data_IF_536195698775
#
_entry.id   IF_536195698775
#
_cell.length_a   1.000
_cell.length_b   1.000
_cell.length_c   1.000
_cell.angle_alpha   90.00
_cell.angle_beta   90.00
_cell.angle_gamma   90.00
#
_symmetry.space_group_name_H-M   'P 1'
#
loop_
_entity.id
_entity.type
_entity.pdbx_description
1 polymer ?
#
# COMPACT_ATOMS: atom_id res chain seq x y z
N UNK A 1 -20.02 -47.50 60.51
CA UNK A 1 -20.47 -46.00 59.93
C UNK A 1 -19.30 -44.62 59.93
N UNK A 2 -18.47 -44.54 60.27
CA UNK A 2 -17.23 -43.98 59.96
C UNK A 2 -16.42 -44.16 58.74
N UNK A 3 -16.46 -45.54 58.22
CA UNK A 3 -15.68 -45.08 56.71
C UNK A 3 -16.29 -45.14 55.63
N UNK A 4 -18.23 -45.26 56.25
CA UNK A 4 -18.96 -44.78 54.87
C UNK A 4 -18.84 -43.22 54.91
N UNK A 5 -18.68 -42.51 56.13
CA UNK A 5 -18.69 -41.22 56.16
C UNK A 5 -17.42 -40.70 55.16
N UNK A 6 -16.37 -40.89 55.25
CA UNK A 6 -15.29 -40.78 55.13
C UNK A 6 -15.08 -40.97 53.43
N UNK A 7 -15.62 -41.80 52.86
CA UNK A 7 -16.00 -42.25 51.78
C UNK A 7 -16.78 -41.48 51.41
N UNK A 8 -18.00 -40.82 51.93
CA UNK A 8 -18.82 -40.09 50.82
C UNK A 8 -18.12 -38.57 51.05
N UNK A 9 -17.18 -38.12 52.22
CA UNK A 9 -16.49 -37.07 52.62
C UNK A 9 -15.26 -36.69 51.19
N UNK A 10 -14.94 -38.29 50.44
CA UNK A 10 -13.90 -38.51 49.49
C UNK A 10 -14.88 -38.51 48.31
N UNK A 11 -15.58 -38.66 48.22
CA UNK A 11 -16.68 -38.58 47.03
C UNK A 11 -16.75 -37.12 46.40
N UNK A 12 -17.23 -36.16 47.44
CA UNK A 12 -17.11 -35.01 47.00
C UNK A 12 -16.29 -33.77 46.96
N UNK A 13 -15.04 -34.50 47.50
CA UNK A 13 -13.87 -33.55 47.59
C UNK A 13 -13.40 -34.36 46.03
N UNK A 14 -13.22 -35.51 45.52
CA UNK A 14 -12.88 -35.36 44.36
C UNK A 14 -14.07 -34.76 42.90
N UNK A 15 -15.58 -34.80 43.05
CA UNK A 15 -16.31 -34.20 42.64
C UNK A 15 -16.15 -32.91 42.42
N UNK A 16 -15.37 -31.92 43.38
CA UNK A 16 -14.81 -30.68 43.82
C UNK A 16 -13.66 -30.45 42.76
N UNK A 17 -13.00 -31.45 42.65
CA UNK A 17 -11.71 -31.03 42.44
C UNK A 17 -11.92 -31.34 41.30
N UNK A 18 -12.46 -32.57 40.54
CA UNK A 18 -12.30 -32.62 39.22
C UNK A 18 -13.39 -31.48 38.32
N UNK A 19 -14.39 -31.08 39.44
CA UNK A 19 -14.95 -29.66 38.71
C UNK A 19 -13.94 -28.34 38.34
N UNK A 20 -13.06 -28.56 39.39
CA UNK A 20 -12.05 -27.13 39.20
C UNK A 20 -10.81 -27.46 38.01
N UNK A 21 -10.50 -28.78 38.11
CA UNK A 21 -9.79 -29.58 37.09
C UNK A 21 -10.63 -29.30 35.36
N UNK A 22 -11.79 -29.44 35.28
CA UNK A 22 -12.23 -29.22 34.13
C UNK A 22 -12.57 -27.71 33.90
N UNK A 23 -12.76 -26.62 34.55
CA UNK A 23 -12.75 -25.34 34.59
C UNK A 23 -11.08 -24.73 34.55
N UNK A 24 -10.19 -25.28 34.94
CA UNK A 24 -8.82 -24.40 34.59
C UNK A 24 -8.69 -25.34 33.25
N UNK A 25 -8.97 -26.46 33.05
CA UNK A 25 -8.43 -27.11 31.63
C UNK A 25 -9.54 -26.24 30.57
N UNK A 26 -10.87 -25.97 30.66
CA UNK A 26 -11.53 -24.97 30.00
C UNK A 26 -11.23 -23.51 29.88
N UNK A 27 -10.21 -22.62 30.88
CA UNK A 27 -9.66 -21.59 31.22
C UNK A 27 -8.54 -21.68 29.94
N UNK A 28 -7.45 -22.42 30.59
CA UNK A 28 -6.24 -23.32 29.83
C UNK A 28 -6.68 -22.69 27.72
N UNK A 29 -7.96 -23.55 27.56
CA UNK A 29 -8.40 -23.64 26.03
C UNK A 29 -8.47 -22.18 25.57
N UNK A 30 -9.45 -21.58 26.48
CA UNK A 30 -9.77 -20.02 26.04
C UNK A 30 -8.27 -19.70 25.98
N UNK A 31 -7.91 -19.44 26.60
CA UNK A 31 -6.69 -18.60 26.97
C UNK A 31 -5.50 -19.06 25.90
N UNK A 32 -5.51 -19.76 25.60
CA UNK A 32 -4.71 -20.36 24.43
C UNK A 32 -5.19 -20.44 23.35
N UNK A 33 -6.39 -20.10 22.75
CA UNK A 33 -7.11 -19.67 21.47
C UNK A 33 -7.33 -18.08 21.16
N UNK A 34 -7.43 -17.43 22.02
CA UNK A 34 -7.12 -16.26 22.45
C UNK A 34 -5.99 -15.74 22.04
N UNK A 35 -4.96 -16.11 22.78
CA UNK A 35 -3.54 -15.81 22.58
C UNK A 35 -2.73 -16.20 21.52
N UNK A 36 -4.14 -17.74 20.00
CA UNK A 36 -3.56 -17.86 19.24
C UNK A 36 -3.96 -16.66 17.98
N UNK A 37 -5.35 -16.01 18.33
CA UNK A 37 -5.69 -15.20 17.53
C UNK A 37 -5.23 -13.65 17.15
N UNK A 38 -4.68 -13.25 18.87
CA UNK A 38 -3.83 -12.22 19.01
C UNK A 38 -2.46 -12.47 18.50
N UNK A 39 -2.30 -12.95 18.44
CA UNK A 39 -0.40 -13.37 18.06
C UNK A 39 -0.81 -13.31 15.89
N UNK A 40 -1.87 -13.71 15.74
CA UNK A 40 -1.88 -13.38 14.20
C UNK A 40 -2.55 -12.58 13.76
N UNK A 41 -3.05 -11.61 14.43
CA UNK A 41 -3.46 -9.98 14.51
C UNK A 41 -2.61 -9.31 14.41
N UNK A 42 -1.33 -9.60 15.68
CA UNK A 42 -0.16 -8.86 15.75
C UNK A 42 0.94 -9.06 14.58
N UNK A 43 0.78 -10.01 14.73
CA UNK A 43 1.59 -10.38 12.83
C UNK A 43 1.12 -9.48 11.68
N UNK A 44 0.07 -9.70 11.36
CA UNK A 44 -0.35 -9.49 10.51
C UNK A 44 -1.22 -7.84 10.37
N UNK A 45 -0.85 -7.15 11.42
CA UNK A 45 -0.55 -5.34 11.35
C UNK A 45 1.02 -4.76 12.26
N UNK A 46 1.90 -5.83 12.43
CA UNK A 46 3.05 -5.58 12.75
C UNK A 46 3.92 -4.73 11.66
N UNK A 47 3.33 -4.45 10.93
CA UNK A 47 3.61 -3.33 9.55
C UNK A 47 3.19 -2.23 9.17
N UNK A 48 2.26 -2.04 10.35
CA UNK A 48 0.89 -0.97 10.20
C UNK A 48 1.81 0.59 10.39
N UNK A 49 2.36 1.01 11.43
CA UNK A 49 2.87 1.82 11.62
C UNK A 49 4.50 1.95 10.27
N UNK A 50 5.20 0.66 9.73
CA UNK A 50 6.10 0.82 9.25
C UNK A 50 5.57 1.70 7.45
N UNK A 51 4.77 0.73 7.40
CA UNK A 51 4.01 0.98 5.71
C UNK A 51 3.16 2.47 6.00
N UNK A 52 2.96 2.92 6.84
CA UNK A 52 1.88 4.22 7.39
C UNK A 52 3.05 5.35 6.92
N UNK A 53 4.61 5.38 7.30
CA UNK A 53 5.81 6.38 6.95
C UNK A 53 6.28 6.13 5.83
N UNK A 54 6.20 4.90 5.59
CA UNK A 54 6.32 4.61 4.16
C UNK A 54 5.27 4.95 2.97
N UNK A 55 4.11 5.69 3.17
CA UNK A 55 3.74 5.97 2.23
C UNK A 55 3.96 7.82 1.62
N UNK A 56 4.35 8.29 3.16
CA UNK A 56 5.05 9.76 2.53
C UNK A 56 5.54 9.87 1.58
N UNK A 57 6.81 9.13 1.35
CA UNK A 57 7.78 8.58 0.62
C UNK A 57 7.17 8.23 -0.99
N UNK A 58 6.22 7.27 -0.65
CA UNK A 58 5.43 6.95 -2.07
C UNK A 58 4.67 8.57 -2.90
N UNK A 59 4.12 8.65 -1.67
CA UNK A 59 3.55 10.37 -2.38
C UNK A 59 4.69 11.52 -2.57
N UNK A 60 5.80 11.37 -2.25
CA UNK A 60 7.07 12.49 -3.08
C UNK A 60 7.42 12.01 -4.23
N UNK A 61 7.91 10.65 -4.60
CA UNK A 61 7.85 10.14 -5.80
C UNK A 61 6.65 10.55 -6.79
N UNK A 62 5.43 10.01 -6.21
CA UNK A 62 4.06 10.56 -7.09
C UNK A 62 4.69 11.83 -7.25
N UNK A 63 4.58 12.53 -6.62
CA UNK A 63 5.04 14.30 -7.13
C UNK A 63 6.10 14.61 -7.88
N UNK A 64 7.35 13.66 -7.20
CA UNK A 64 8.36 13.99 -8.28
C UNK A 64 8.08 13.18 -9.87
N UNK A 65 7.50 12.45 -10.07
CA UNK A 65 6.67 12.45 -11.51
C UNK A 65 5.86 13.04 -12.55
N UNK A 66 4.72 13.23 -11.23
CA UNK A 66 3.88 14.87 -11.71
C UNK A 66 4.51 16.08 -12.23
N UNK A 67 5.32 16.42 -11.25
CA UNK A 67 6.31 17.23 -11.50
C UNK A 67 6.90 17.58 -12.89
N UNK A 68 7.12 17.27 -13.71
CA UNK A 68 7.83 16.21 -15.18
C UNK A 68 6.58 16.52 -15.52
N UNK A 69 6.58 17.86 -16.98
CA UNK A 69 5.45 17.95 -17.67
C UNK A 69 5.57 16.88 -19.06
N UNK A 70 4.24 16.30 -19.55
CA UNK A 70 4.80 15.22 -20.45
C UNK A 70 5.61 15.93 -21.62
N UNK A 71 5.51 17.25 -22.06
CA UNK A 71 6.08 17.96 -23.44
C UNK A 71 8.16 17.79 -22.88
N UNK A 72 8.13 18.06 -21.56
CA UNK A 72 9.65 17.87 -21.55
C UNK A 72 10.20 16.20 -21.26
N UNK A 73 9.55 15.05 -22.10
CA UNK A 73 9.54 13.94 -22.32
C UNK A 73 9.74 13.35 -23.62
N UNK A 74 8.81 14.44 -24.42
CA UNK A 74 8.73 14.66 -25.83
C UNK A 74 10.05 15.37 -26.42
N UNK A 75 10.94 14.22 -27.16
CA UNK A 75 12.00 14.77 -28.13
C UNK A 75 11.25 16.09 -29.02
N UNK A 76 11.76 17.03 -29.42
CA UNK A 76 11.70 17.79 -30.39
C UNK A 76 12.12 17.68 -31.62
N UNK A 77 13.54 17.23 -31.18
CA UNK A 77 14.15 16.45 -32.52
C UNK A 77 13.91 15.54 -33.29
N UNK A 78 12.99 14.41 -32.51
CA UNK A 78 12.45 13.54 -33.53
C UNK A 78 11.08 13.93 -34.78
N UNK A 79 10.75 15.13 -34.33
CA UNK A 79 10.04 16.14 -35.60
C UNK A 79 10.54 16.79 -36.98
N UNK A 80 12.00 17.08 -36.67
CA UNK A 80 12.47 17.79 -37.47
C UNK A 80 13.71 17.61 -38.38
N UNK A 81 13.26 15.78 -38.15
CA UNK A 81 14.85 15.16 -39.18
C UNK A 81 13.73 14.31 -40.53
N UNK A 82 13.37 15.08 -41.56
CA UNK A 82 13.03 14.28 -43.10
C UNK A 82 13.98 12.84 -43.46
N UNK A 83 13.21 11.89 -43.42
CA UNK A 83 13.17 10.80 -44.17
C UNK A 83 14.71 10.55 -44.71
N UNK A 84 15.59 9.56 -44.59
CA UNK A 84 16.31 8.27 -45.26
C UNK A 84 15.81 7.18 -45.23
N UNK A 85 15.54 6.38 -46.29
CA UNK A 85 15.33 5.28 -45.96
C UNK A 85 16.56 4.52 -45.43
N UNK A 86 16.22 3.01 -44.91
CA UNK A 86 17.02 2.13 -44.76
C UNK A 86 18.04 1.25 -45.97
N UNK A 87 18.68 1.92 -46.38
CA UNK A 87 20.07 1.31 -47.07
C UNK A 87 20.56 0.15 -46.26
N UNK A 88 20.77 -0.74 -46.92
CA UNK A 88 21.47 -2.30 -46.32
C UNK A 88 22.83 -1.85 -46.87
N UNK A 89 24.07 -1.84 -45.91
CA UNK A 89 25.30 -2.51 -45.98
C UNK A 89 25.83 -3.23 -45.06
N UNK A 90 25.81 -4.69 -45.50
CA UNK A 90 26.86 -5.79 -44.64
C UNK A 90 28.37 -5.21 -44.90
N UNK A 91 29.37 -5.38 -43.65
CA UNK A 91 30.89 -5.81 -43.94
C UNK A 91 31.26 -6.00 -42.49
N UNK A 92 31.69 -7.03 -42.88
CA UNK A 92 32.74 -7.85 -41.29
C UNK A 92 33.98 -7.04 -40.53
N UNK A 93 34.28 -7.18 -39.71
CA UNK A 93 35.53 -7.69 -39.38
C UNK A 93 36.54 -7.12 -38.10
N UNK A 94 36.53 -7.60 -37.01
CA UNK A 94 37.57 -8.04 -36.60
C UNK A 94 38.10 -6.89 -35.41
N UNK A 95 38.44 -7.32 -34.15
CA UNK A 95 39.73 -7.21 -33.41
C UNK A 95 39.83 -5.39 -32.83
N UNK A 96 40.07 -5.75 -31.08
CA UNK A 96 41.42 -5.17 -30.57
C UNK A 96 41.50 -4.10 -29.35
N UNK A 97 41.84 -4.16 -28.42
CA UNK A 97 42.23 -3.14 -27.75
C UNK A 97 41.31 -2.12 -26.93
N UNK A 98 41.67 -1.98 -25.67
CA UNK A 98 40.99 -0.74 -24.98
C UNK A 98 39.98 -0.63 -24.53
N UNK A 99 39.41 -1.18 -23.59
CA UNK A 99 37.76 -1.45 -22.87
C UNK A 99 38.30 0.27 -22.29
N UNK A 100 37.74 1.28 -22.48
CA UNK A 100 37.52 2.30 -21.95
C UNK A 100 36.13 2.45 -22.52
N UNK A 101 34.99 2.46 -21.26
CA UNK A 101 33.26 2.42 -21.20
C UNK A 101 33.39 4.20 -21.67
N UNK A 102 33.44 4.22 -23.12
CA UNK A 102 32.84 5.44 -24.17
C UNK A 102 31.70 5.63 -23.04
N UNK A 103 31.80 6.54 -22.53
CA UNK A 103 30.43 7.40 -22.66
C UNK A 103 29.84 7.86 -23.58
N UNK A 104 28.63 7.10 -23.93
CA UNK A 104 27.35 8.25 -24.89
C UNK A 104 26.91 9.05 -24.49
N UNK A 105 27.39 10.16 -25.47
CA UNK A 105 27.12 11.80 -25.27
C UNK A 105 25.45 11.53 -25.62
N UNK A 106 25.00 11.42 -24.50
CA UNK A 106 23.21 11.24 -24.21
C UNK A 106 22.79 12.94 -24.16
N UNK A 107 21.85 13.30 -24.76
CA UNK A 107 21.42 14.90 -24.46
C UNK A 107 20.72 14.70 -23.15
N UNK A 108 20.41 15.54 -22.54
CA UNK A 108 20.22 15.91 -21.12
C UNK A 108 18.82 15.91 -20.97
N UNK A 109 18.24 15.72 -22.61
CA UNK A 109 16.75 15.12 -22.64
C UNK A 109 16.99 13.52 -22.08
N UNK A 110 17.84 12.83 -23.10
CA UNK A 110 17.38 11.41 -22.81
C UNK A 110 18.20 10.95 -21.07
N UNK A 111 18.83 11.61 -20.65
CA UNK A 111 19.26 12.07 -19.23
C UNK A 111 17.63 12.14 -18.44
N UNK A 112 17.11 12.78 -18.57
CA UNK A 112 15.85 13.43 -18.18
C UNK A 112 14.84 12.14 -18.19
N UNK A 113 14.66 11.80 -18.99
CA UNK A 113 13.79 10.15 -19.91
C UNK A 113 14.22 9.12 -18.89
N UNK A 114 15.58 8.81 -18.64
CA UNK A 114 16.09 7.46 -18.47
C UNK A 114 16.21 7.84 -16.60
N UNK A 115 15.96 9.28 -15.91
CA UNK A 115 15.86 9.45 -14.90
C UNK A 115 14.10 9.19 -14.37
N UNK A 116 13.36 9.92 -15.10
CA UNK A 116 11.68 9.78 -14.80
C UNK A 116 11.73 8.56 -14.93
N UNK A 117 12.31 7.06 -16.07
CA UNK A 117 12.00 6.38 -16.19
C UNK A 117 12.08 5.37 -14.72
N UNK A 118 13.38 5.58 -14.54
CA UNK A 118 14.09 4.98 -13.01
C UNK A 118 13.11 5.01 -11.98
N UNK A 119 12.73 6.69 -12.00
CA UNK A 119 11.81 6.58 -10.83
C UNK A 119 10.31 5.99 -10.65
N UNK A 120 10.24 5.85 -11.85
CA UNK A 120 8.46 5.45 -12.06
C UNK A 120 8.64 3.98 -11.69
N UNK A 121 9.64 3.03 -12.28
CA UNK A 121 10.01 1.68 -11.69
C UNK A 121 10.14 1.49 -10.51
N UNK A 122 11.00 2.48 -9.70
CA UNK A 122 11.12 2.06 -8.03
C UNK A 122 9.72 2.93 -7.91
N UNK A 123 9.46 3.29 -7.96
CA UNK A 123 7.52 3.88 -7.50
C UNK A 123 7.03 2.09 -7.49
N UNK A 124 6.68 2.02 -8.87
CA UNK A 124 5.94 1.03 -9.48
C UNK A 124 5.87 -0.25 -8.30
N UNK A 125 7.26 -0.69 -7.80
CA UNK A 125 7.97 -1.78 -7.10
C UNK A 125 7.58 -1.11 -5.75
N UNK A 126 7.70 -0.13 -5.51
CA UNK A 126 7.41 0.43 -3.98
C UNK A 126 5.80 0.02 -3.48
N UNK A 127 5.21 0.42 -4.52
CA UNK A 127 3.35 0.06 -4.57
C UNK A 127 3.60 -1.63 -4.61
N UNK A 128 3.81 -2.11 -5.58
CA UNK A 128 3.73 -4.09 -5.53
C UNK A 128 4.49 -4.60 -4.65
N UNK A 129 5.56 -3.61 -3.50
CA UNK A 129 5.98 -4.82 -1.88
C UNK A 129 4.85 -3.90 -1.38
N UNK A 130 3.89 -3.25 -0.94
CA UNK A 130 2.99 -2.92 -0.25
C UNK A 130 2.08 -3.55 -0.47
N UNK A 131 1.32 -3.55 -1.79
CA UNK A 131 0.55 -4.83 -2.36
C UNK A 131 0.59 -5.96 -1.44
N UNK A 132 2.09 -6.85 -1.45
CA UNK A 132 1.88 -8.12 -1.29
C UNK A 132 1.75 -8.37 0.41
N UNK A 133 2.09 -6.92 0.92
CA UNK A 133 1.82 -7.06 2.35
C UNK A 133 0.21 -6.62 3.19
N UNK A 134 -0.27 -6.92 1.94
CA UNK A 134 -1.54 -6.29 2.11
C UNK A 134 -2.49 -4.70 2.21
N UNK A 135 -1.45 -3.72 1.40
CA UNK A 135 -1.65 -2.16 1.86
C UNK A 135 -2.10 -2.14 0.33
N UNK A 136 -3.39 -1.70 -0.15
CA UNK A 136 -4.00 -1.07 -1.32
C UNK A 136 -4.08 0.54 -0.97
N UNK A 137 -3.54 0.79 -2.20
CA UNK A 137 -4.19 2.28 -2.46
C UNK A 137 -5.95 2.24 -2.79
N UNK A 138 -6.68 3.29 -2.28
CA UNK A 138 -8.11 3.49 -2.66
C UNK A 138 -8.31 5.07 -3.16
N UNK A 139 -8.83 5.33 -4.26
CA UNK A 139 -9.25 6.28 -4.80
C UNK A 139 -10.37 6.57 -4.94
N UNK A 140 -11.58 7.57 -3.55
CA UNK A 140 -12.67 7.74 -3.36
C UNK A 140 -13.45 8.43 -4.28
N UNK A 141 -12.90 9.07 -4.97
CA UNK A 141 -13.50 9.90 -6.26
C UNK A 141 -14.75 9.44 -6.90
N UNK A 142 -15.85 10.09 -6.16
CA UNK A 142 -17.31 10.17 -7.14
C UNK A 142 -17.94 8.91 -6.10
N UNK A 143 -17.26 8.65 -4.81
CA UNK A 143 -17.82 7.86 -3.83
C UNK A 143 -18.48 9.15 -3.09
N UNK A 144 -19.68 8.13 -1.89
CA UNK A 144 -20.39 8.91 -1.08
C UNK A 144 -19.37 9.04 0.13
N UNK A 145 -19.11 10.28 1.01
CA UNK A 145 -18.25 10.23 1.83
C UNK A 145 -18.24 10.01 3.39
N UNK A 146 -17.56 8.49 3.66
CA UNK A 146 -17.27 7.49 4.50
C UNK A 146 -16.84 8.41 5.39
N UNK A 147 -16.63 8.89 7.27
CA UNK A 147 -15.74 9.33 8.14
C UNK A 147 -14.61 8.28 8.45
N UNK A 148 -14.52 7.33 8.52
CA UNK A 148 -14.17 6.21 8.85
C UNK A 148 -13.17 5.91 8.08
N UNK A 149 -12.93 6.33 6.26
CA UNK A 149 -12.23 6.28 4.99
C UNK A 149 -11.21 7.28 4.90
N UNK A 150 -12.53 8.36 5.24
CA UNK A 150 -12.00 9.74 4.06
C UNK A 150 -11.71 10.93 5.02
N UNK A 151 -10.79 11.83 5.22
CA UNK A 151 -10.49 13.16 5.71
C UNK A 151 -10.87 14.27 4.56
N UNK A 152 -12.21 14.95 4.68
CA UNK A 152 -12.71 15.98 3.99
C UNK A 152 -12.13 17.28 3.99
N UNK A 153 -11.05 17.61 3.84
CA UNK A 153 -10.06 19.02 3.42
C UNK A 153 -11.30 20.08 3.23
N UNK A 154 -11.83 20.29 2.49
CA UNK A 154 -12.86 21.16 1.57
C UNK A 154 -14.29 20.75 0.81
N UNK A 155 -15.24 21.84 1.55
CA UNK A 155 -16.49 22.00 0.84
C UNK A 155 -16.15 22.66 -0.20
N UNK A 156 -16.74 22.44 -1.69
CA UNK A 156 -17.16 23.21 -2.62
C UNK A 156 -18.53 23.03 -3.57
N UNK A 157 -19.06 24.16 -3.59
CA UNK A 157 -20.34 23.53 -4.47
C UNK A 157 -20.57 23.36 -5.80
N UNK A 158 -20.75 22.04 -6.02
CA UNK A 158 -20.98 21.58 -7.37
C UNK A 158 -22.05 21.60 -7.93
N UNK A 159 -22.55 22.15 -9.23
CA UNK A 159 -24.15 21.61 -9.33
C UNK A 159 -23.59 20.27 -10.48
N UNK A 160 -23.13 19.46 -10.69
CA UNK A 160 -22.85 18.36 -10.66
C UNK A 160 -22.72 17.34 -9.97
N UNK A 161 -22.72 16.85 -8.87
CA UNK A 161 -22.56 16.19 -8.08
C UNK A 161 -23.76 16.59 -6.99
N UNK A 162 -24.26 15.28 -6.46
CA UNK A 162 -25.20 15.42 -4.99
C UNK A 162 -24.01 16.03 -3.89
N UNK A 163 -24.80 16.30 -3.02
CA UNK A 163 -24.47 16.37 -1.68
C UNK A 163 -23.73 15.61 -1.02
N UNK A 164 -22.57 15.71 -0.53
CA UNK A 164 -21.69 14.82 0.54
C UNK A 164 -21.39 14.10 -0.81
N UNK A 165 -20.71 13.85 -1.76
CA UNK A 165 -20.26 13.30 -2.90
C UNK A 165 -18.58 13.96 -2.72
N UNK A 166 -17.74 12.52 -3.05
CA UNK A 166 -16.33 12.89 -2.98
C UNK A 166 -16.26 13.98 -4.66
N UNK A 167 -15.66 15.23 -4.87
CA UNK A 167 -15.86 15.60 -6.03
C UNK A 167 -13.74 15.00 -6.54
N UNK A 168 -13.18 15.10 -5.79
CA UNK A 168 -11.37 15.22 -5.73
C UNK A 168 -11.15 14.61 -5.12
N UNK A 169 -9.79 13.91 -5.50
CA UNK A 169 -9.27 13.09 -3.90
C UNK A 169 -7.40 13.95 -4.47
N UNK A 170 -7.37 14.94 -3.74
CA UNK A 170 -6.11 15.52 -3.60
C UNK A 170 -4.87 14.56 -2.79
N UNK A 171 -5.27 13.20 -2.09
CA UNK A 171 -4.17 12.14 -1.48
C UNK A 171 -4.87 11.31 -1.26
N UNK A 172 -4.17 10.12 -2.04
CA UNK A 172 -4.96 8.67 -2.55
C UNK A 172 -5.26 8.41 -0.70
N UNK A 173 -5.44 7.63 -0.32
CA UNK A 173 -6.02 6.77 0.86
C UNK A 173 -5.37 5.57 0.84
N UNK A 174 -5.13 4.48 1.89
CA UNK A 174 -4.43 3.45 1.74
C UNK A 174 -5.17 2.72 3.15
N UNK A 175 -5.43 1.10 2.58
CA UNK A 175 -5.74 0.47 3.55
C UNK A 175 -4.69 -0.75 3.77
N UNK A 176 -5.17 -1.00 5.16
CA UNK A 176 -3.69 -2.44 5.55
C UNK A 176 -5.00 -3.94 5.97
N UNK A 177 -5.20 -4.72 4.61
CA UNK A 177 -6.48 -5.54 5.33
C UNK A 177 -7.95 -5.13 5.15
N UNK A 178 -8.45 -5.15 5.97
CA UNK A 178 -9.56 -4.41 6.73
C UNK A 178 -9.69 -3.20 7.42
N UNK A 179 -8.29 -2.79 7.56
CA UNK A 179 -8.21 -1.33 8.22
C UNK A 179 -7.81 -0.36 7.63
N UNK A 180 -8.44 0.77 7.98
CA UNK A 180 -7.71 1.83 7.08
C UNK A 180 -6.53 2.67 7.73
N UNK A 181 -5.01 2.59 7.21
CA UNK A 181 -3.52 3.08 7.25
C UNK A 181 -3.91 3.83 7.47
N UNK A 182 -4.14 4.53 6.23
CA UNK A 182 -4.43 6.28 6.15
C UNK A 182 -5.88 6.83 5.39
N UNK A 183 -6.09 7.47 5.53
CA UNK A 183 -7.75 8.16 5.21
C UNK A 183 -7.11 8.69 4.01
N UNK A 184 -7.89 8.70 2.61
CA UNK A 184 -7.99 9.58 1.34
C UNK A 184 -8.17 11.20 2.00
N UNK A 185 -7.65 11.85 1.47
CA UNK A 185 -7.66 13.37 1.66
C UNK A 185 -8.74 14.00 0.40
N UNK A 186 -10.11 14.72 0.96
CA UNK A 186 -10.88 14.84 -0.11
C UNK A 186 -11.32 16.14 -0.13
N UNK A 187 -12.19 16.30 -1.71
CA UNK A 187 -13.16 17.45 -1.08
C UNK A 187 -14.43 16.90 -1.58
N UNK A 188 -15.63 17.41 -0.90
CA UNK A 188 -16.94 17.02 -0.77
C UNK A 188 -17.73 18.66 -1.31
N UNK A 189 -18.73 17.67 -1.86
CA UNK A 189 -19.80 18.40 -2.87
C UNK A 189 -20.67 18.65 -1.60
N UNK A 190 -20.86 20.07 -1.51
CA UNK A 190 -21.65 20.87 -1.09
C UNK A 190 -22.96 21.46 -1.45
N UNK A 191 -24.18 21.57 -1.20
CA UNK A 191 -25.39 21.77 -1.46
C UNK A 191 -25.30 23.87 -2.15
N UNK A 192 -25.36 24.09 -2.86
CA UNK A 192 -25.16 25.28 -3.72
C UNK A 192 -26.61 25.99 -2.89
N UNK A 193 -26.40 27.04 -1.75
CA UNK A 193 -27.12 27.89 -1.36
C UNK A 193 -27.31 28.79 -2.28
#
# INVERSE_FOLDING_TARGET
MELVTKLKAKDQEVTDLTGRLRYLQADFLNLQRNAAREREQTRDYAITRFAGDLLETVDVLSLALKSVPDSALMDPDAASSPSVPPSQSTSQSSSSSSDTPSTPNKTPHQYLTELHHGVDMTHRLLLQTLFKYGVKPFDPTGDAFDPNRHEALYQAPTPNAAPGTIIDCQKIGYTIKDRTLRAAQVGVASESS
#
